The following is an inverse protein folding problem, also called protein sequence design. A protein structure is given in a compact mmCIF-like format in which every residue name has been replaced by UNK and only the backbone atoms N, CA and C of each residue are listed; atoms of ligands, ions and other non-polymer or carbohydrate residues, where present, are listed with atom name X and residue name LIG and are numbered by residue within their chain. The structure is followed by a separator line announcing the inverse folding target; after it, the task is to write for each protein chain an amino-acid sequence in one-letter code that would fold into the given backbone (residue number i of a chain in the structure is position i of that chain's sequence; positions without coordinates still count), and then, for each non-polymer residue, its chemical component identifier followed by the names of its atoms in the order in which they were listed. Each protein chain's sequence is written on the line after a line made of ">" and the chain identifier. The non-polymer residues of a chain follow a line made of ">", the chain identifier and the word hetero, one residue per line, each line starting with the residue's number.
data_IF_474880832480
#
_entry.id   IF_474880832480
#
_cell.length_a   1.000
_cell.length_b   1.000
_cell.length_c   1.000
_cell.angle_alpha   90.00
_cell.angle_beta   90.00
_cell.angle_gamma   90.00
#
_symmetry.space_group_name_H-M   'P 1'
#
loop_
_entity.id
_entity.type
_entity.pdbx_description
1 polymer ?
#
# COMPACT_ATOMS: atom_id res chain seq x y z
N UNK A 1 9.56 3.16 8.84
CA UNK A 1 10.94 3.73 9.09
C UNK A 1 11.86 2.15 8.62
N UNK A 2 11.57 1.39 9.91
CA UNK A 2 12.77 0.35 9.51
C UNK A 2 12.50 -0.69 8.36
N UNK A 3 11.28 -1.00 8.24
CA UNK A 3 10.60 -1.54 7.19
C UNK A 3 11.35 -0.96 5.77
N UNK A 4 11.22 0.21 5.59
CA UNK A 4 11.33 0.87 4.78
C UNK A 4 13.29 1.26 4.32
N UNK A 5 14.46 0.84 5.11
CA UNK A 5 15.14 0.48 5.50
C UNK A 5 15.88 -0.95 4.36
N UNK A 6 14.87 -2.09 5.32
CA UNK A 6 15.09 -3.05 4.25
C UNK A 6 14.88 -3.52 3.17
N UNK A 7 13.52 -2.56 2.61
CA UNK A 7 13.05 -2.87 1.29
C UNK A 7 13.56 -2.27 0.53
N UNK A 8 14.53 -1.00 1.07
CA UNK A 8 15.15 -0.15 0.23
C UNK A 8 16.39 -0.86 -0.42
N UNK A 9 17.00 -1.53 0.23
CA UNK A 9 17.90 -2.50 0.16
C UNK A 9 17.87 -3.29 -0.63
N UNK A 10 16.79 -4.28 -0.66
CA UNK A 10 16.58 -5.33 -1.72
C UNK A 10 15.48 -4.81 -3.12
N UNK A 11 14.91 -3.38 -2.80
CA UNK A 11 14.80 -2.69 -3.86
C UNK A 11 16.20 -2.18 -4.86
N UNK A 12 17.29 -2.09 -4.41
CA UNK A 12 18.65 -1.37 -5.48
C UNK A 12 19.24 -2.41 -5.35
N UNK A 13 18.90 -3.50 -4.96
CA UNK A 13 19.89 -4.52 -5.39
C UNK A 13 19.43 -5.74 -6.83
N UNK A 14 18.17 -5.61 -6.30
CA UNK A 14 17.31 -6.64 -7.42
C UNK A 14 16.33 -5.66 -8.38
N UNK A 15 17.01 -4.45 -8.93
CA UNK A 15 16.39 -3.91 -9.93
C UNK A 15 14.69 -3.55 -9.73
N UNK A 16 14.35 -2.02 -9.53
CA UNK A 16 13.48 -1.58 -8.68
C UNK A 16 12.30 -1.64 -9.21
N UNK A 17 12.11 -2.25 -10.55
CA UNK A 17 10.72 -2.53 -11.07
C UNK A 17 9.98 -3.91 -10.39
N UNK A 18 10.98 -5.06 -10.50
CA UNK A 18 10.92 -6.00 -9.94
C UNK A 18 10.36 -6.10 -8.32
N UNK A 19 11.31 -5.42 -7.70
CA UNK A 19 10.75 -5.47 -6.38
C UNK A 19 9.01 -4.57 -5.90
N UNK A 20 9.09 -3.67 -7.14
CA UNK A 20 7.54 -2.82 -6.82
C UNK A 20 6.42 -4.12 -7.25
N UNK A 21 7.10 -4.90 -8.41
CA UNK A 21 6.00 -5.95 -8.46
C UNK A 21 5.69 -6.80 -7.66
N UNK A 22 6.74 -7.22 -6.80
CA UNK A 22 6.77 -8.10 -5.93
C UNK A 22 6.23 -8.07 -4.47
N UNK A 23 6.82 -6.37 -5.07
CA UNK A 23 5.74 -5.48 -3.19
C UNK A 23 4.40 -5.51 -3.25
N UNK A 24 4.42 -5.43 -4.31
CA UNK A 24 2.43 -5.21 -4.66
C UNK A 24 2.01 -6.86 -5.04
N UNK A 25 2.31 -7.77 -5.31
CA UNK A 25 2.26 -9.32 -5.31
C UNK A 25 1.76 -9.94 -4.01
N UNK A 26 3.07 -9.42 -3.18
CA UNK A 26 3.31 -9.56 -1.73
C UNK A 26 1.61 -8.79 -0.73
N UNK A 27 1.79 -7.59 -1.00
CA UNK A 27 0.53 -6.98 -0.47
C UNK A 27 -0.82 -7.14 -0.98
N UNK A 28 -0.78 -7.86 -2.01
CA UNK A 28 -2.42 -8.51 -2.28
C UNK A 28 -2.24 -10.05 -1.72
N UNK A 29 -1.44 -10.76 -1.92
CA UNK A 29 -1.94 -12.09 -1.04
C UNK A 29 -1.68 -11.91 0.35
N UNK A 30 -1.03 -11.15 1.85
CA UNK A 30 -1.12 -10.80 2.67
C UNK A 30 -2.56 -10.56 2.51
N UNK A 31 -3.42 -9.31 1.97
CA UNK A 31 -4.67 -8.78 1.72
C UNK A 31 -5.72 -9.86 2.22
N UNK A 32 -5.32 -10.82 0.63
CA UNK A 32 -6.58 -12.19 0.94
C UNK A 32 -5.96 -13.06 1.97
N UNK A 33 -5.55 -13.23 2.43
CA UNK A 33 -5.14 -13.94 3.43
C UNK A 33 -5.63 -13.15 4.85
N UNK A 34 -5.40 -11.61 4.90
CA UNK A 34 -6.50 -11.24 6.11
C UNK A 34 -7.60 -11.49 5.83
N UNK A 35 -8.42 -11.64 4.95
CA UNK A 35 -9.61 -11.65 4.58
C UNK A 35 -10.40 -12.78 5.03
N UNK A 36 -9.14 -14.07 5.14
CA UNK A 36 -9.33 -15.42 5.83
C UNK A 36 -9.24 -15.47 7.17
N UNK A 37 -8.50 -14.70 7.72
CA UNK A 37 -7.99 -14.81 9.68
C UNK A 37 -9.58 -14.14 10.31
N UNK A 38 -9.93 -15.25 10.50
CA UNK A 38 -10.83 -15.32 11.98
C UNK A 38 -10.61 -15.14 12.86
N UNK A 39 -9.13 -15.74 13.44
CA UNK A 39 -8.81 -15.54 14.99
C UNK A 39 -8.11 -13.95 14.96
N UNK A 40 -8.74 -13.63 16.03
CA UNK A 40 -7.95 -12.07 16.59
C UNK A 40 -6.23 -11.92 16.52
N UNK A 41 -5.48 -13.14 16.98
CA UNK A 41 -4.01 -12.97 16.84
C UNK A 41 -3.47 -13.16 15.23
N UNK A 42 -3.75 -13.99 14.60
CA UNK A 42 -3.56 -14.02 12.83
C UNK A 42 -3.88 -12.69 12.24
N UNK A 43 -5.05 -12.23 12.52
CA UNK A 43 -5.67 -10.55 12.05
C UNK A 43 -4.27 -9.71 12.70
N UNK A 44 -3.90 -10.11 13.72
CA UNK A 44 -3.06 -8.87 14.35
C UNK A 44 -1.43 -9.12 13.32
N UNK A 45 -1.24 -10.40 13.30
CA UNK A 45 -0.05 -10.52 12.55
C UNK A 45 -0.02 -10.29 11.26
N UNK A 46 -0.98 -10.81 10.53
CA UNK A 46 -1.20 -10.41 8.85
C UNK A 46 -1.19 -8.90 8.79
N UNK A 47 -2.24 -8.19 9.44
CA UNK A 47 -1.86 -6.85 9.68
C UNK A 47 -0.83 -6.14 9.46
N UNK A 48 0.01 -6.74 10.87
CA UNK A 48 1.51 -6.16 10.62
C UNK A 48 2.09 -6.39 8.99
N UNK A 49 2.13 -7.67 8.94
CA UNK A 49 3.20 -8.07 7.71
C UNK A 49 2.55 -6.87 6.48
N UNK A 50 0.93 -6.86 6.70
CA UNK A 50 0.74 -6.28 5.16
C UNK A 50 0.70 -4.65 5.66
N UNK A 51 0.93 -4.20 6.50
CA UNK A 51 1.41 -3.00 7.19
C UNK A 51 2.54 -2.35 6.06
N UNK A 52 3.62 -3.64 6.93
CA UNK A 52 5.08 -3.49 6.39
C UNK A 52 4.91 -3.51 5.00
N UNK A 53 4.15 -4.32 3.98
CA UNK A 53 4.49 -4.64 2.69
C UNK A 53 4.03 -3.03 1.98
N UNK A 54 2.45 -2.53 2.76
CA UNK A 54 2.48 -1.50 2.23
C UNK A 54 2.88 -0.20 2.25
N UNK A 55 3.57 0.06 3.32
CA UNK A 55 4.50 1.06 3.39
C UNK A 55 5.65 1.12 2.40
N UNK A 56 6.52 -0.22 2.08
CA UNK A 56 7.47 -0.43 1.28
C UNK A 56 7.28 -0.18 -0.35
N UNK A 57 5.70 -1.06 -0.41
CA UNK A 57 5.02 -0.30 -1.95
C UNK A 57 5.15 1.29 -2.43
N UNK A 58 4.80 1.68 -1.17
CA UNK A 58 4.49 3.33 -1.51
C UNK A 58 5.92 3.86 -1.73
N UNK A 59 6.57 3.41 -0.74
CA UNK A 59 7.74 3.91 -0.91
C UNK A 59 8.94 3.88 -2.19
N UNK A 60 8.88 2.70 -2.56
CA UNK A 60 9.42 2.02 -3.68
C UNK A 60 8.89 2.80 -4.77
N UNK A 61 7.48 2.48 -5.13
CA UNK A 61 6.66 3.31 -6.01
C UNK A 61 7.09 5.54 -5.88
N UNK A 62 7.32 5.44 -5.09
CA UNK A 62 7.48 7.46 -5.21
C UNK A 62 9.02 7.71 -5.35
N UNK A 63 9.49 6.36 -5.33
CA UNK A 63 11.44 6.95 -5.60
C UNK A 63 11.36 6.47 -7.09
N UNK A 64 10.60 5.45 -7.36
CA UNK A 64 10.77 4.82 -9.08
C UNK A 64 10.28 5.53 -9.64
N UNK A 65 8.73 6.78 -9.73
CA UNK A 65 8.46 7.27 -10.40
C UNK A 65 8.94 8.82 -10.19
N UNK A 66 9.98 9.30 -9.20
CA UNK A 66 10.75 10.00 -9.00
C UNK A 66 12.43 9.86 -9.96
N UNK A 67 12.74 8.35 -10.23
CA UNK A 67 13.17 8.24 -11.42
C UNK A 67 12.88 8.91 -12.55
N UNK A 68 11.64 8.55 -13.30
CA UNK A 68 10.54 8.62 -14.08
C UNK A 68 10.96 10.21 -15.02
N UNK A 69 10.53 11.07 -13.70
CA UNK A 69 9.87 12.52 -13.66
C UNK A 69 11.07 13.43 -13.80
N UNK A 70 10.68 14.36 -14.82
CA UNK A 70 12.18 15.76 -14.85
C UNK A 70 12.01 16.34 -13.40
N UNK A 71 12.46 16.91 -13.02
CA UNK A 71 12.31 17.52 -11.53
C UNK A 71 10.74 18.79 -11.19
N UNK A 72 10.88 19.14 -12.51
CA UNK A 72 9.58 19.82 -12.65
C UNK A 72 8.50 19.33 -12.59
N UNK A 73 7.89 18.19 -13.26
CA UNK A 73 7.04 17.62 -12.37
C UNK A 73 6.59 16.89 -11.34
N UNK A 74 7.57 16.46 -10.86
CA UNK A 74 7.99 15.36 -9.75
C UNK A 74 6.44 16.00 -8.23
N UNK A 75 6.62 17.35 -8.41
CA UNK A 75 5.63 17.66 -7.04
C UNK A 75 3.89 17.68 -7.51
N UNK A 76 3.94 17.68 -9.22
CA UNK A 76 2.38 17.46 -9.58
C UNK A 76 2.29 15.94 -9.71
N UNK A 77 2.95 15.33 -10.15
CA UNK A 77 3.07 13.41 -10.18
C UNK A 77 2.55 13.00 -8.70
N UNK A 78 3.22 13.28 -7.62
CA UNK A 78 2.94 12.79 -6.03
C UNK A 78 1.84 13.47 -5.91
N UNK A 79 1.20 15.04 -6.28
CA UNK A 79 0.06 15.59 -5.96
C UNK A 79 -1.53 14.35 -6.37
N UNK A 80 -0.97 13.99 -7.53
CA UNK A 80 -2.01 13.33 -8.40
C UNK A 80 -2.12 11.91 -7.77
N UNK A 81 -0.77 10.85 -7.22
CA UNK A 81 -0.88 9.98 -6.36
C UNK A 81 -1.59 10.11 -5.29
N UNK A 82 -1.35 11.29 -4.44
CA UNK A 82 -1.95 11.53 -3.11
C UNK A 82 -3.24 11.76 -3.59
N UNK A 83 -4.07 12.36 -4.45
CA UNK A 83 -5.51 12.55 -4.72
C UNK A 83 -5.91 11.19 -4.99
N UNK A 84 -5.51 10.44 -5.49
CA UNK A 84 -6.11 9.03 -5.67
C UNK A 84 -6.18 8.29 -4.84
N UNK A 85 -5.02 8.47 -3.37
CA UNK A 85 -4.99 7.50 -2.15
C UNK A 85 -6.48 8.08 -1.67
N UNK A 86 -6.62 10.01 -1.33
CA UNK A 86 -7.53 10.19 -0.87
C UNK A 86 -8.63 9.34 -1.50
N UNK A 87 -9.20 9.60 -2.29
CA UNK A 87 -10.73 9.30 -3.71
C UNK A 87 -10.77 7.80 -2.86
N UNK A 88 -9.86 6.77 -2.95
CA UNK A 88 -9.89 5.40 -2.41
C UNK A 88 -10.63 4.96 -1.16
N UNK A 89 -10.10 6.11 0.01
CA UNK A 89 -10.48 6.17 1.04
C UNK A 89 -11.82 7.05 1.42
N UNK A 90 -11.82 7.69 0.48
CA UNK A 90 -13.73 8.28 0.43
C UNK A 90 -14.58 6.98 0.23
N UNK A 91 -14.23 6.49 -0.94
CA UNK A 91 -14.83 4.94 -0.85
C UNK A 91 -14.76 4.12 -0.25
N UNK A 92 -14.14 3.90 0.60
CA UNK A 92 -13.91 2.34 1.53
C UNK A 92 -15.33 3.33 3.09
N UNK A 93 -15.01 4.06 3.16
CA UNK A 93 -15.76 5.16 4.17
C UNK A 93 -17.08 5.01 3.93
N UNK A 94 -17.30 5.71 2.89
CA UNK A 94 -18.98 5.13 2.13
C UNK A 94 -19.54 3.81 2.26
N UNK A 95 -18.49 3.07 1.86
CA UNK A 95 -19.50 1.61 1.89
C UNK A 95 -19.49 1.45 3.07
N UNK A 96 -18.63 1.21 4.26
CA UNK A 96 -18.91 1.19 5.04
C UNK A 96 -20.04 1.92 6.35
N UNK A 97 -20.20 2.95 6.14
CA UNK A 97 -21.28 3.85 6.20
C UNK A 97 -23.06 3.75 5.82
N UNK A 98 -22.98 3.11 4.78
CA UNK A 98 -24.06 2.34 3.55
C UNK A 98 -24.34 0.92 4.34
N UNK A 99 -23.70 0.11 4.73
CA UNK A 99 -23.61 -1.30 5.40
C UNK A 99 -24.18 -0.96 6.69
N UNK A 100 -23.42 -0.23 7.41
CA UNK A 100 -24.06 0.12 8.80
C UNK A 100 -25.38 0.66 9.31
N UNK A 101 -25.89 2.02 8.16
CA UNK A 101 -27.03 2.42 8.20
C UNK A 101 -27.91 1.31 7.73
N UNK A 102 -27.74 -0.10 6.77
CA UNK A 102 -28.68 -1.58 6.47
C UNK A 102 -28.86 -2.24 7.64
N UNK A 103 -28.09 -2.39 8.71
CA UNK A 103 -27.92 -3.07 9.78
C UNK A 103 -28.59 -2.55 10.67
N UNK A 104 -28.80 -1.59 11.16
CA UNK A 104 -29.27 -0.28 12.07
C UNK A 104 -31.02 -0.47 11.60
N UNK A 105 -31.39 -0.71 10.79
CA UNK A 105 -33.30 -0.52 10.45
C UNK A 105 -33.59 -2.04 10.59
#
# INVERSE_FOLDING_TARGET
>A
MLASYFWGYQADTRGRKTVLQCALFATSVCSVMSSFATDFISLLVMRFIAGLCISATSAIAYTYLGEFCTAQRRGQVVAYASVMISFGVVYVAGKLSLILNHLTT
#
